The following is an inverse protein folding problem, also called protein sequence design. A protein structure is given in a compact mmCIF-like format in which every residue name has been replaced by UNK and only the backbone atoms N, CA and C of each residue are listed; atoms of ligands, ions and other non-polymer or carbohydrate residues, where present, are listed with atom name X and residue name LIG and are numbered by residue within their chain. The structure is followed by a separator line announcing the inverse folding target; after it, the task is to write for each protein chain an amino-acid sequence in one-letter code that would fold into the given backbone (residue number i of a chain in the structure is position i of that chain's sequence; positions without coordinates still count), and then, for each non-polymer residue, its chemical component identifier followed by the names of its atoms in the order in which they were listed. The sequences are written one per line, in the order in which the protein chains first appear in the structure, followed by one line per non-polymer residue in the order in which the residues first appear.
data_IF_836507257625
#
_entry.id   IF_836507257625
#
_cell.length_a   1.000
_cell.length_b   1.000
_cell.length_c   1.000
_cell.angle_alpha   90.00
_cell.angle_beta   90.00
_cell.angle_gamma   90.00
#
_symmetry.space_group_name_H-M   'P 1'
#
loop_
_entity.id
_entity.type
_entity.pdbx_description
1 polymer ?
#
# COMPACT_ATOMS: atom_id res chain seq x y z
N UNK A 1 32.82 3.82 47.18
CA UNK A 1 32.31 3.13 48.32
C UNK A 1 31.14 2.04 47.35
N UNK A 2 32.42 1.10 47.00
CA UNK A 2 31.74 -0.22 46.05
C UNK A 2 31.49 -1.44 46.37
N UNK A 3 30.77 -2.04 46.82
CA UNK A 3 30.13 -3.38 47.25
C UNK A 3 30.38 -4.37 45.94
N UNK A 4 31.34 -4.86 45.60
CA UNK A 4 32.24 -6.41 46.07
C UNK A 4 31.16 -7.38 45.27
N UNK A 5 31.35 -7.37 44.39
CA UNK A 5 32.35 -8.02 43.66
C UNK A 5 32.82 -9.83 44.12
N UNK A 6 32.53 -10.57 43.52
CA UNK A 6 33.14 -12.19 42.89
C UNK A 6 33.24 -13.20 43.84
N UNK A 7 32.18 -14.32 43.55
CA UNK A 7 32.73 -16.00 43.91
C UNK A 7 31.90 -16.51 42.97
N UNK A 8 31.34 -17.16 42.59
CA UNK A 8 31.66 -18.22 41.45
C UNK A 8 30.77 -19.72 42.37
N UNK A 9 30.28 -20.36 41.87
CA UNK A 9 29.94 -21.41 42.04
C UNK A 9 28.55 -22.39 41.08
N UNK A 10 29.19 -22.80 40.08
CA UNK A 10 28.38 -23.97 39.53
C UNK A 10 29.26 -25.40 40.13
N UNK A 11 28.60 -26.27 40.51
CA UNK A 11 28.00 -27.52 39.59
C UNK A 11 27.11 -28.52 39.98
N UNK A 12 26.55 -28.97 38.47
CA UNK A 12 26.06 -30.26 38.74
C UNK A 12 24.87 -31.28 39.44
N UNK A 13 24.07 -31.30 39.07
CA UNK A 13 23.61 -33.30 38.23
C UNK A 13 23.23 -34.12 39.41
N UNK A 14 22.31 -34.66 40.05
CA UNK A 14 21.73 -36.12 39.43
C UNK A 14 20.69 -36.14 39.92
N UNK A 15 20.02 -36.90 39.23
CA UNK A 15 18.39 -37.69 39.21
C UNK A 15 18.64 -38.98 40.01
N UNK A 16 17.81 -39.18 41.03
CA UNK A 16 17.42 -40.64 41.28
C UNK A 16 15.94 -41.14 41.36
N UNK A 17 15.00 -41.95 40.47
CA UNK A 17 15.30 -42.81 40.15
C UNK A 17 13.82 -43.85 39.38
N UNK A 18 14.35 -44.39 38.17
CA UNK A 18 13.36 -45.00 37.31
C UNK A 18 12.68 -46.37 38.21
N UNK A 19 11.46 -46.30 38.25
CA UNK A 19 11.10 -47.47 37.74
C UNK A 19 9.87 -47.96 36.77
N UNK A 20 10.18 -48.47 35.87
CA UNK A 20 9.76 -49.08 34.80
C UNK A 20 8.67 -50.34 35.16
N UNK A 21 7.34 -50.40 34.57
CA UNK A 21 6.51 -51.37 35.04
C UNK A 21 5.97 -51.16 33.53
N UNK A 22 5.95 -52.55 32.82
CA UNK A 22 5.55 -53.01 31.28
C UNK A 22 4.31 -52.65 30.95
N UNK A 23 4.00 -52.95 29.75
CA UNK A 23 3.16 -53.23 28.53
C UNK A 23 1.44 -52.98 28.90
N UNK A 24 0.82 -52.04 28.16
CA UNK A 24 -0.33 -53.12 27.00
C UNK A 24 -0.09 -51.65 26.20
N UNK A 25 0.35 -52.32 24.94
CA UNK A 25 0.11 -51.87 23.31
C UNK A 25 -1.78 -51.78 23.30
N UNK A 26 -2.95 -50.96 22.75
CA UNK A 26 -4.03 -50.91 21.80
C UNK A 26 -4.79 -49.77 22.25
N UNK A 27 -5.17 -48.93 22.10
CA UNK A 27 -5.31 -49.00 20.28
C UNK A 27 -5.31 -47.46 19.89
N UNK A 28 -5.40 -47.08 19.23
CA UNK A 28 -5.50 -46.10 17.98
C UNK A 28 -6.67 -45.11 18.07
N UNK A 29 -6.28 -44.20 18.26
CA UNK A 29 -7.62 -43.28 17.68
C UNK A 29 -7.30 -41.53 17.44
N UNK A 30 -6.00 -41.23 16.92
CA UNK A 30 -5.82 -39.63 16.16
C UNK A 30 -7.08 -39.26 16.28
N UNK A 31 -7.22 -37.86 16.76
CA UNK A 31 -8.54 -36.75 16.20
C UNK A 31 -7.38 -36.19 16.09
N UNK A 32 -7.10 -35.88 14.20
CA UNK A 32 -6.90 -34.60 13.87
C UNK A 32 -7.86 -33.41 14.21
N UNK A 33 -7.47 -32.99 15.25
CA UNK A 33 -8.24 -31.50 15.41
C UNK A 33 -7.59 -30.53 14.70
N UNK A 34 -8.12 -30.59 13.34
CA UNK A 34 -8.32 -28.98 12.73
C UNK A 34 -7.52 -28.31 12.84
N UNK A 35 -6.05 -28.24 12.24
CA UNK A 35 -5.64 -26.86 12.01
C UNK A 35 -6.14 -26.03 10.90
N UNK A 36 -7.34 -25.41 11.65
CA UNK A 36 -7.86 -24.26 10.54
C UNK A 36 -6.70 -23.34 10.62
N UNK A 37 -6.48 -23.87 9.25
CA UNK A 37 -4.89 -22.97 8.60
C UNK A 37 -6.23 -21.87 8.07
N UNK A 38 -6.29 -20.78 8.95
CA UNK A 38 -6.94 -18.89 8.42
C UNK A 38 -5.68 -18.84 7.12
N UNK A 39 -5.93 -19.46 5.67
CA UNK A 39 -6.14 -19.01 4.82
C UNK A 39 -6.80 -17.42 4.22
N UNK A 40 -6.42 -16.36 5.70
CA UNK A 40 -7.07 -15.33 4.70
C UNK A 40 -6.53 -15.30 3.69
N UNK A 41 -7.71 -14.63 2.94
CA UNK A 41 -7.29 -14.36 1.60
C UNK A 41 -5.72 -13.60 1.16
N UNK A 42 -4.88 -14.06 0.05
CA UNK A 42 -4.00 -13.25 -0.10
C UNK A 42 -3.83 -11.62 -0.01
N UNK A 43 -2.98 -11.27 0.78
CA UNK A 43 -2.68 -9.82 0.70
C UNK A 43 -3.70 -8.82 -0.21
N UNK A 44 -4.88 -8.60 0.30
CA UNK A 44 -5.45 -7.12 0.01
C UNK A 44 -5.62 -6.60 -1.66
N UNK A 45 -6.07 -8.11 -2.34
CA UNK A 45 -6.52 -7.60 -3.81
C UNK A 45 -7.33 -6.68 -3.98
N UNK A 46 -7.51 -5.19 -3.94
CA UNK A 46 -8.54 -4.28 -4.86
C UNK A 46 -9.86 -4.89 -4.86
N UNK A 47 -10.89 -4.71 -4.50
CA UNK A 47 -12.02 -5.40 -5.15
C UNK A 47 -12.35 -4.17 -5.85
N UNK A 48 -13.79 -4.73 -6.61
CA UNK A 48 -14.63 -3.90 -7.88
C UNK A 48 -15.43 -3.17 -6.64
N UNK A 49 -16.15 -3.53 -5.38
CA UNK A 49 -16.40 -2.48 -4.40
C UNK A 49 -15.84 -1.69 -3.22
N UNK A 50 -14.60 -1.89 -2.98
CA UNK A 50 -13.51 -1.20 -3.09
C UNK A 50 -13.18 0.00 -3.95
N UNK A 51 -12.53 -0.41 -4.65
CA UNK A 51 -12.17 0.93 -5.93
C UNK A 51 -13.95 1.42 -5.98
N UNK A 52 -15.34 1.16 -5.91
CA UNK A 52 -16.48 2.07 -6.14
C UNK A 52 -16.12 2.64 -4.95
N UNK A 53 -16.22 2.44 -3.86
CA UNK A 53 -16.54 3.02 -2.35
C UNK A 53 -15.06 4.16 -2.12
N UNK A 54 -14.06 3.47 -2.77
CA UNK A 54 -12.74 4.42 -2.56
C UNK A 54 -13.43 5.99 -4.13
N UNK A 55 -13.46 5.54 -5.03
CA UNK A 55 -13.97 6.83 -6.07
C UNK A 55 -15.31 7.60 -5.65
N UNK A 56 -15.61 6.93 -5.21
CA UNK A 56 -17.37 7.68 -3.93
C UNK A 56 -16.86 8.67 -3.07
N UNK A 57 -15.62 8.22 -2.44
CA UNK A 57 -15.11 8.77 -1.07
C UNK A 57 -14.12 10.12 -1.74
N UNK A 58 -13.46 9.89 -2.75
CA UNK A 58 -12.51 10.71 -3.58
C UNK A 58 -13.63 11.71 -4.11
N UNK A 59 -14.40 11.47 -4.64
CA UNK A 59 -15.87 12.94 -5.65
C UNK A 59 -16.35 13.19 -3.87
N UNK A 60 -16.43 12.97 -2.85
CA UNK A 60 -17.16 13.30 -1.77
C UNK A 60 -16.23 14.06 -1.00
N UNK A 61 -15.47 14.17 -0.95
CA UNK A 61 -13.87 15.05 -0.16
C UNK A 61 -13.31 16.07 -1.30
N UNK A 62 -13.59 15.76 -2.50
CA UNK A 62 -13.09 16.50 -4.08
C UNK A 62 -13.51 17.98 -3.10
N UNK A 63 -14.64 18.37 -3.05
CA UNK A 63 -14.86 19.75 -2.93
C UNK A 63 -14.52 20.58 -1.50
N UNK A 64 -13.81 19.67 -0.74
CA UNK A 64 -13.54 19.87 0.77
C UNK A 64 -11.83 20.03 0.61
N UNK A 65 -11.31 19.22 -0.38
CA UNK A 65 -10.27 19.02 -0.25
C UNK A 65 -9.12 19.16 -1.62
N UNK A 66 -10.03 19.34 -2.60
CA UNK A 66 -9.54 19.69 -4.02
C UNK A 66 -9.61 18.84 -4.35
N UNK A 67 -8.71 18.73 -6.13
CA UNK A 67 -8.82 17.53 -6.95
C UNK A 67 -7.25 16.56 -6.58
N UNK A 68 -7.48 15.24 -6.76
CA UNK A 68 -6.69 14.27 -6.11
C UNK A 68 -5.11 14.62 -6.71
N UNK A 69 -4.72 15.13 -6.40
CA UNK A 69 -2.74 15.52 -6.49
C UNK A 69 -2.56 14.10 -6.15
N UNK A 70 -2.43 12.95 -6.36
CA UNK A 70 -1.64 11.68 -6.34
C UNK A 70 -0.53 11.39 -6.26
N UNK A 71 0.53 11.62 -4.93
CA UNK A 71 1.64 11.31 -4.10
C UNK A 71 2.03 10.39 -3.63
N UNK A 72 3.43 10.12 -2.85
CA UNK A 72 3.12 9.02 -2.11
C UNK A 72 2.17 9.37 -0.45
N UNK A 73 2.33 10.42 0.15
CA UNK A 73 1.52 11.32 0.90
C UNK A 73 -0.05 10.87 0.80
N UNK A 74 -0.40 11.57 0.29
CA UNK A 74 -2.28 11.72 -0.61
C UNK A 74 -3.06 11.27 0.06
N UNK A 75 -2.70 9.61 0.00
CA UNK A 75 -3.24 9.21 0.85
C UNK A 75 -3.79 9.07 2.70
N UNK A 76 -2.67 8.91 3.11
CA UNK A 76 -2.12 9.67 4.79
C UNK A 76 -2.96 10.97 4.83
N UNK A 77 -2.29 12.49 4.17
CA UNK A 77 -3.00 13.53 4.57
C UNK A 77 -4.36 13.51 4.02
N UNK A 78 -4.79 12.86 3.25
CA UNK A 78 -6.46 12.70 3.12
C UNK A 78 -7.37 11.84 4.24
N UNK A 79 -6.36 11.17 4.72
CA UNK A 79 -7.10 10.35 5.81
C UNK A 79 -7.40 11.52 7.35
N UNK A 80 -5.66 11.85 7.54
CA UNK A 80 -5.91 12.75 8.64
C UNK A 80 -6.91 14.29 8.38
N UNK A 81 -6.97 14.94 7.28
CA UNK A 81 -7.78 15.58 7.08
C UNK A 81 -9.27 15.81 7.54
N UNK A 82 -9.71 14.28 7.00
CA UNK A 82 -11.16 13.52 6.98
C UNK A 82 -11.69 13.31 8.49
N UNK A 83 -10.25 12.93 9.42
CA UNK A 83 -10.32 12.76 10.84
C UNK A 83 -10.93 13.84 11.69
N UNK A 84 -10.58 14.87 10.88
CA UNK A 84 -10.79 16.43 11.70
C UNK A 84 -12.29 16.70 10.83
N UNK A 85 -12.88 16.30 9.98
CA UNK A 85 -14.10 16.77 9.51
C UNK A 85 -15.09 15.17 9.82
N UNK A 86 -15.34 15.06 9.04
CA UNK A 86 -16.85 13.96 8.81
C UNK A 86 -16.41 12.53 8.57
N UNK A 87 -15.14 11.83 9.25
CA UNK A 87 -14.44 11.13 9.24
C UNK A 87 -15.38 9.86 8.39
N UNK A 88 -15.32 10.39 6.70
CA UNK A 88 -16.24 9.43 5.81
C UNK A 88 -15.21 8.14 5.28
N UNK A 89 -13.88 8.30 5.54
CA UNK A 89 -13.47 7.32 5.70
C UNK A 89 -12.93 6.14 6.05
N UNK A 90 -13.47 6.50 7.45
CA UNK A 90 -13.47 5.60 8.57
C UNK A 90 -14.84 5.02 8.73
N UNK A 91 -16.00 6.03 8.48
CA UNK A 91 -17.10 5.15 8.19
C UNK A 91 -17.18 4.52 7.35
N UNK A 92 -16.39 4.44 6.61
CA UNK A 92 -16.83 3.53 5.23
C UNK A 92 -15.77 2.05 5.42
N UNK A 93 -15.49 2.21 6.98
CA UNK A 93 -15.00 0.82 7.08
C UNK A 93 -13.11 0.95 6.55
N UNK A 94 -12.23 1.72 5.96
CA UNK A 94 -11.20 1.96 6.10
C UNK A 94 -10.46 2.21 7.23
N UNK A 95 -9.19 1.55 7.43
CA UNK A 95 -8.23 2.00 8.37
C UNK A 95 -7.26 2.94 7.49
N UNK A 96 -6.32 3.98 7.57
CA UNK A 96 -5.67 4.69 6.98
C UNK A 96 -4.77 3.40 6.08
N UNK A 97 -4.15 2.34 6.74
CA UNK A 97 -3.17 1.53 5.93
C UNK A 97 -4.29 1.14 5.07
N UNK A 98 -5.52 0.54 5.08
CA UNK A 98 -5.73 0.26 4.06
C UNK A 98 -6.99 0.88 2.91
N UNK A 99 -7.13 2.18 3.87
CA UNK A 99 -7.17 3.46 2.96
C UNK A 99 -6.36 3.58 1.96
N UNK A 100 -4.79 3.71 2.03
CA UNK A 100 -3.47 4.00 1.31
C UNK A 100 -3.73 2.48 0.64
N UNK A 101 -3.58 1.63 0.83
CA UNK A 101 -3.86 0.70 -0.18
C UNK A 101 -4.79 0.17 -1.22
N UNK A 102 -5.94 0.85 -1.08
CA UNK A 102 -7.26 0.92 -2.10
C UNK A 102 -7.02 2.32 -2.68
N UNK A 103 -6.52 2.63 -2.11
CA UNK A 103 -6.29 4.44 -3.06
C UNK A 103 -5.51 4.61 -4.07
N UNK A 104 -4.15 3.56 -3.77
CA UNK A 104 -3.17 2.89 -4.34
C UNK A 104 -3.39 2.52 -5.35
N UNK A 105 -3.90 1.23 -4.99
CA UNK A 105 -4.56 0.34 -5.97
C UNK A 105 -5.71 0.71 -7.06
N UNK A 106 -6.55 1.89 -6.44
CA UNK A 106 -7.30 2.70 -7.84
C UNK A 106 -6.56 3.32 -8.72
N UNK A 107 -5.65 4.38 -8.09
CA UNK A 107 -5.14 4.99 -8.69
C UNK A 107 -3.90 4.48 -9.69
N UNK A 108 -3.14 3.86 -9.32
CA UNK A 108 -2.42 2.73 -10.06
C UNK A 108 -2.95 1.94 -11.06
N UNK A 109 -4.19 1.64 -10.71
CA UNK A 109 -4.97 0.86 -11.85
C UNK A 109 -5.85 1.73 -12.83
N UNK A 110 -5.93 3.20 -12.57
CA UNK A 110 -6.60 3.94 -13.34
C UNK A 110 -5.06 4.41 -14.74
N UNK A 111 -3.85 4.31 -14.12
CA UNK A 111 -2.63 4.63 -15.09
C UNK A 111 -2.90 3.85 -15.65
N UNK A 112 -2.69 2.39 -15.57
CA UNK A 112 -2.86 1.32 -16.04
C UNK A 112 -4.25 0.98 -17.13
N UNK A 113 -5.33 1.83 -16.74
CA UNK A 113 -6.21 1.73 -17.70
C UNK A 113 -6.26 2.40 -19.46
N UNK A 114 -5.05 3.09 -19.40
CA UNK A 114 -4.68 5.19 -20.19
C UNK A 114 -3.95 3.91 -21.51
N UNK A 115 -5.46 4.60 -22.72
CA UNK A 115 -4.51 3.95 -23.81
C UNK A 115 -3.08 4.08 -24.11
N UNK A 116 -2.26 3.19 -24.57
CA UNK A 116 -0.53 3.54 -24.71
C UNK A 116 -0.18 5.01 -25.36
N UNK A 117 -0.78 5.37 -26.26
CA UNK A 117 -0.72 6.91 -27.25
C UNK A 117 -0.85 7.88 -26.12
N UNK A 118 -2.30 7.80 -25.40
CA UNK A 118 -2.47 8.71 -24.42
C UNK A 118 -1.55 8.54 -23.35
N UNK A 119 -0.81 7.64 -22.92
CA UNK A 119 0.23 7.34 -21.84
C UNK A 119 1.51 8.17 -22.35
N UNK A 120 1.96 7.90 -23.43
CA UNK A 120 3.14 8.34 -23.94
C UNK A 120 2.73 10.17 -24.13
N UNK A 121 1.61 10.40 -24.98
CA UNK A 121 1.29 11.65 -24.80
C UNK A 121 1.48 12.79 -23.49
N UNK A 122 1.43 12.04 -22.20
CA UNK A 122 1.31 12.29 -20.60
C UNK A 122 3.08 12.57 -20.79
N UNK A 123 3.77 11.15 -20.79
CA UNK A 123 5.01 11.44 -20.56
C UNK A 123 5.66 12.31 -21.33
N UNK A 124 5.73 12.83 -22.73
CA UNK A 124 6.04 13.52 -23.43
C UNK A 124 5.59 15.28 -23.13
N UNK A 125 4.58 15.09 -22.44
CA UNK A 125 4.26 16.41 -21.92
C UNK A 125 5.05 16.98 -21.00
N UNK A 126 5.43 15.99 -19.99
CA UNK A 126 6.08 16.04 -18.89
C UNK A 126 7.32 16.55 -18.98
N UNK A 127 8.40 15.43 -20.31
CA UNK A 127 9.38 16.25 -20.46
C UNK A 127 9.37 16.96 -20.99
N UNK A 128 8.73 17.72 -21.83
CA UNK A 128 8.33 19.11 -22.29
C UNK A 128 8.54 20.12 -21.34
N UNK A 129 7.97 20.00 -20.46
CA UNK A 129 7.71 20.58 -19.08
C UNK A 129 9.32 20.95 -18.55
N UNK A 130 9.75 19.84 -18.31
CA UNK A 130 10.78 20.46 -17.05
C UNK A 130 12.11 20.33 -18.68
N UNK A 131 11.73 20.38 -19.91
CA UNK A 131 12.95 21.05 -20.95
C UNK A 131 12.55 22.51 -20.80
N UNK A 132 11.55 23.06 -21.16
CA UNK A 132 10.61 24.47 -21.00
C UNK A 132 10.46 25.33 -19.87
N UNK A 133 11.35 26.41 -20.56
CA UNK A 133 10.96 27.79 -19.99
C UNK A 133 12.11 28.41 -18.64
N UNK A 134 12.72 29.58 -19.39
CA UNK A 134 13.74 30.80 -18.57
C UNK A 134 15.00 30.72 -18.97
N UNK A 135 15.46 31.62 -18.30
CA UNK A 135 17.12 31.95 -17.93
C UNK A 135 17.33 31.34 -16.97
N UNK A 136 17.28 29.91 -16.90
CA UNK A 136 18.27 29.27 -15.94
C UNK A 136 19.12 28.61 -15.66
N UNK A 137 20.02 28.39 -14.61
CA UNK A 137 21.61 28.11 -15.04
C UNK A 137 21.86 26.82 -15.43
N UNK A 138 22.74 26.40 -15.46
CA UNK A 138 22.95 24.67 -16.19
C UNK A 138 22.71 24.16 -15.14
N UNK A 139 22.62 24.43 -14.08
CA UNK A 139 22.76 23.74 -12.66
C UNK A 139 21.03 23.63 -12.49
N UNK A 140 20.09 24.45 -12.59
CA UNK A 140 18.71 24.45 -12.29
C UNK A 140 17.93 23.54 -13.63
N UNK A 141 18.63 23.69 -14.82
CA UNK A 141 18.06 22.94 -15.83
C UNK A 141 18.39 21.58 -15.76
N UNK A 142 19.54 21.36 -14.97
CA UNK A 142 19.83 20.00 -14.91
C UNK A 142 18.97 19.16 -13.94
N UNK A 143 19.04 20.22 -12.55
CA UNK A 143 17.80 19.62 -11.79
C UNK A 143 16.36 19.03 -12.46
N UNK A 144 16.05 20.19 -13.17
CA UNK A 144 14.79 19.98 -13.48
C UNK A 144 14.21 19.13 -14.72
N UNK A 145 15.71 18.59 -15.41
CA UNK A 145 15.54 17.72 -15.95
C UNK A 145 15.24 16.38 -15.59
N UNK A 146 16.34 16.32 -14.62
CA UNK A 146 15.96 15.14 -13.40
C UNK A 146 14.93 14.65 -12.68
N UNK A 147 14.48 15.73 -12.05
CA UNK A 147 13.24 15.80 -11.62
C UNK A 147 11.51 15.30 -12.73
N UNK A 148 11.81 15.62 -13.80
CA UNK A 148 11.01 15.06 -15.13
C UNK A 148 11.51 13.80 -15.30
N UNK A 149 12.68 13.15 -15.34
CA UNK A 149 12.82 12.05 -15.16
C UNK A 149 12.50 10.94 -14.22
N UNK A 150 12.70 11.46 -13.31
CA UNK A 150 11.89 11.16 -12.23
C UNK A 150 10.28 10.44 -12.10
N UNK A 151 9.91 11.71 -12.53
CA UNK A 151 8.47 12.01 -12.45
C UNK A 151 7.78 10.87 -13.68
N UNK A 152 8.78 10.54 -14.66
CA UNK A 152 8.73 9.87 -16.10
C UNK A 152 8.52 8.54 -15.27
N UNK A 153 9.90 7.80 -14.69
CA UNK A 153 10.04 6.88 -13.90
C UNK A 153 8.86 6.31 -12.76
N UNK A 154 8.48 7.50 -12.40
CA UNK A 154 7.07 7.06 -11.78
C UNK A 154 6.17 6.71 -12.10
N UNK A 155 5.74 7.33 -13.14
CA UNK A 155 4.39 7.14 -13.90
C UNK A 155 4.58 5.95 -14.54
N UNK A 156 5.40 5.35 -15.02
CA UNK A 156 5.81 4.08 -15.29
C UNK A 156 5.97 3.26 -14.59
N UNK A 157 6.20 3.13 -13.27
CA UNK A 157 6.43 1.89 -12.23
C UNK A 157 4.85 2.03 -12.17
N UNK A 158 3.99 3.14 -12.06
CA UNK A 158 2.00 2.87 -11.75
C UNK A 158 1.41 2.54 -12.33
N UNK A 159 1.86 2.31 -13.67
CA UNK A 159 1.36 1.99 -14.73
C UNK A 159 1.33 0.46 -14.67
N UNK A 160 2.74 0.25 -14.52
CA UNK A 160 3.33 -1.21 -14.46
C UNK A 160 2.72 -2.25 -12.81
N UNK A 161 2.83 -1.16 -11.63
CA UNK A 161 2.21 -1.84 -10.38
C UNK A 161 0.64 -2.07 -10.73
N UNK A 162 0.05 -1.35 -11.65
CA UNK A 162 -1.47 -0.71 -11.73
C UNK A 162 -2.14 -2.00 -12.34
N UNK A 163 -1.43 -2.86 -13.39
CA UNK A 163 -1.50 -3.76 -14.24
C UNK A 163 -2.51 -4.85 -13.77
N UNK A 164 -2.05 -5.57 -12.15
CA UNK A 164 -3.45 -6.29 -11.66
C UNK A 164 -4.70 -5.68 -11.67
N UNK A 165 -4.48 -4.71 -11.92
CA UNK A 165 -6.00 -3.63 -10.69
C UNK A 165 -6.68 -3.14 -12.57
N UNK A 166 -5.93 -3.26 -13.36
CA UNK A 166 -6.67 -2.27 -14.56
C UNK A 166 -8.13 -3.03 -14.67
N UNK A 167 -8.82 -4.12 -14.36
CA UNK A 167 -9.77 -4.59 -14.95
C UNK A 167 -11.29 -4.34 -14.23
N UNK A 168 -10.44 -3.98 -12.78
CA UNK A 168 -11.18 -3.85 -11.78
C UNK A 168 -11.74 -2.55 -12.10
N UNK A 169 -10.45 -1.32 -11.98
CA UNK A 169 -10.52 0.16 -12.15
C UNK A 169 -11.05 0.84 -13.58
N UNK A 170 -11.38 -0.08 -14.56
CA UNK A 170 -11.97 0.13 -16.41
C UNK A 170 -13.15 0.78 -16.59
N UNK A 171 -14.13 0.43 -15.21
CA UNK A 171 -15.45 1.17 -15.51
C UNK A 171 -15.33 2.30 -14.91
N UNK A 172 -14.42 2.60 -14.10
CA UNK A 172 -14.37 3.86 -13.10
C UNK A 172 -13.13 4.90 -13.58
N UNK A 173 -12.81 4.64 -14.70
CA UNK A 173 -11.54 5.48 -15.31
C UNK A 173 -12.49 6.80 -16.04
N UNK A 174 -13.65 7.03 -16.51
CA UNK A 174 -14.13 8.24 -17.06
C UNK A 174 -14.44 9.04 -15.68
N UNK A 175 -14.76 8.74 -14.43
CA UNK A 175 -14.83 9.13 -13.51
C UNK A 175 -13.20 9.50 -12.21
N UNK A 176 -13.07 8.81 -12.76
CA UNK A 176 -11.25 9.17 -12.16
C UNK A 176 -10.82 10.24 -13.28
N UNK A 177 -10.69 9.88 -14.54
CA UNK A 177 -10.19 11.41 -15.58
C UNK A 177 -10.71 13.06 -14.63
N UNK A 178 -11.70 12.70 -14.47
CA UNK A 178 -12.59 13.99 -13.97
C UNK A 178 -12.29 14.38 -12.88
N UNK A 179 -11.64 13.73 -11.47
CA UNK A 179 -10.96 13.85 -10.46
C UNK A 179 -9.59 14.29 -10.17
N UNK A 180 -9.21 13.42 -11.34
CA UNK A 180 -7.27 13.60 -11.07
C UNK A 180 -7.00 14.76 -12.47
N UNK A 181 -7.60 15.35 -13.22
CA UNK A 181 -7.19 15.34 -14.55
C UNK A 181 -8.17 16.78 -15.27
N UNK A 182 -8.91 16.56 -15.52
CA UNK A 182 -10.48 17.41 -15.61
C UNK A 182 -10.66 18.54 -14.21
#
# INVERSE_FOLDING_TARGET
MLSAALRRADPARFRVAVRLTRSTLKALRVLPCLGLLLFGPPAYALTRQEAIVVVKLVQALSPEFGKLAYDDTAADDWFEADAESDRRISRAGFTQETWKTALDATVTGYVATLPEDEFRAILATLRANAENRGSLTAAQRRARLEWGDEGILRLETMRAEGAPYAEIVRPLAPRLRKLMVE
#
